data_IF_369143340073
#
_entry.id   IF_369143340073
#
_cell.length_a   1.000
_cell.length_b   1.000
_cell.length_c   1.000
_cell.angle_alpha   90.00
_cell.angle_beta   90.00
_cell.angle_gamma   90.00
#
_symmetry.space_group_name_H-M   'P 1'
#
loop_
_entity.id
_entity.type
_entity.pdbx_description
1 polymer ?
#
# COMPACT_ATOMS: atom_id res chain seq x y z
N UNK A 1 -18.98 11.48 4.35
CA UNK A 1 -18.45 10.74 3.11
C UNK A 1 -18.56 9.13 3.02
N UNK A 2 -19.00 8.60 2.35
CA UNK A 2 -18.89 7.22 2.27
C UNK A 2 -17.77 6.52 1.25
N UNK A 3 -16.61 6.18 2.12
CA UNK A 3 -15.06 5.55 1.43
C UNK A 3 -15.49 4.83 0.41
N UNK A 4 -15.56 4.72 -0.96
CA UNK A 4 -15.89 4.71 -1.75
C UNK A 4 -16.18 2.89 -1.72
N UNK A 5 -16.38 1.71 -1.99
CA UNK A 5 -16.84 0.53 -2.01
C UNK A 5 -15.02 -0.12 -2.24
N UNK A 6 -14.71 0.34 -3.49
CA UNK A 6 -13.26 -0.37 -4.03
C UNK A 6 -12.40 -0.17 -3.32
N UNK A 7 -12.12 1.08 -2.84
CA UNK A 7 -11.18 1.38 -1.48
C UNK A 7 -11.29 0.04 -0.60
N UNK A 8 -12.51 0.09 0.17
CA UNK A 8 -12.11 -0.99 1.29
C UNK A 8 -11.94 -2.26 0.86
N UNK A 9 -12.32 -2.49 -0.32
CA UNK A 9 -11.41 -4.20 -1.05
C UNK A 9 -10.19 -3.99 -1.35
N UNK A 10 -9.35 -2.76 -1.81
CA UNK A 10 -8.30 -2.55 -1.91
C UNK A 10 -7.31 -2.97 -0.67
N UNK A 11 -7.73 -2.29 0.13
CA UNK A 11 -7.13 -2.26 1.72
C UNK A 11 -7.24 -3.62 2.35
N UNK A 12 -8.75 -4.25 1.90
CA UNK A 12 -8.79 -5.46 2.72
C UNK A 12 -7.98 -6.72 1.96
N UNK A 13 -7.30 -6.64 0.35
CA UNK A 13 -6.44 -7.28 -0.13
C UNK A 13 -5.68 -7.15 0.17
N UNK A 14 -5.25 -6.09 0.75
CA UNK A 14 -3.37 -5.37 0.75
C UNK A 14 -3.56 -6.21 2.59
N UNK A 15 -4.51 -6.38 3.06
CA UNK A 15 -4.54 -6.79 4.43
C UNK A 15 -4.12 -8.36 4.66
N UNK A 16 -5.22 -8.94 3.88
CA UNK A 16 -5.01 -10.51 3.29
C UNK A 16 -3.42 -10.91 3.07
N UNK A 17 -3.22 -10.17 2.24
CA UNK A 17 -1.15 -10.50 1.79
C UNK A 17 -0.57 -10.16 3.11
N UNK A 18 -0.66 -9.27 3.41
CA UNK A 18 0.07 -8.86 4.95
C UNK A 18 0.22 -10.14 5.71
N UNK A 19 -0.72 -11.12 6.20
CA UNK A 19 -0.78 -12.05 6.87
C UNK A 19 -0.01 -12.96 6.56
N UNK A 20 0.97 -13.16 5.12
CA UNK A 20 1.57 -14.08 5.01
C UNK A 20 3.13 -13.60 4.77
N UNK A 21 3.03 -12.40 5.79
CA UNK A 21 4.73 -12.02 6.10
C UNK A 21 5.24 -12.48 6.98
N UNK A 22 6.30 -12.80 6.85
CA UNK A 22 7.41 -13.48 8.19
C UNK A 22 7.39 -12.56 8.97
N UNK A 23 7.09 -12.51 10.72
CA UNK A 23 6.91 -12.03 11.69
C UNK A 23 7.82 -12.58 12.65
N UNK A 24 8.54 -11.86 12.89
CA UNK A 24 10.01 -12.22 13.62
C UNK A 24 9.45 -11.73 14.95
N UNK A 25 8.64 -10.78 15.31
CA UNK A 25 8.63 -9.67 16.69
C UNK A 25 8.20 -11.06 17.62
N UNK A 26 9.20 -10.57 18.95
CA UNK A 26 8.77 -11.41 20.48
C UNK A 26 8.40 -10.56 21.20
N UNK A 27 8.28 -11.11 22.61
CA UNK A 27 7.89 -10.57 23.40
C UNK A 27 7.38 -9.00 23.33
N UNK A 28 7.73 -8.11 24.45
CA UNK A 28 7.59 -6.47 24.32
C UNK A 28 7.07 -5.75 23.14
N UNK A 29 7.43 -6.24 21.61
CA UNK A 29 7.45 -5.70 20.13
C UNK A 29 6.34 -6.25 19.83
N UNK A 30 5.25 -6.55 20.64
CA UNK A 30 3.66 -7.11 19.66
C UNK A 30 2.84 -6.03 20.42
N UNK A 31 2.82 -4.73 20.91
CA UNK A 31 2.11 -4.15 20.89
C UNK A 31 1.19 -3.17 19.26
N UNK A 32 1.74 -3.66 18.46
CA UNK A 32 1.08 -3.17 17.16
C UNK A 32 1.00 -4.63 16.06
N UNK A 33 -0.24 -4.60 15.72
CA UNK A 33 -0.41 -5.94 14.35
C UNK A 33 1.08 -5.96 13.52
N UNK A 34 1.09 -6.59 13.20
CA UNK A 34 1.90 -6.93 11.80
C UNK A 34 1.18 -6.60 10.53
N UNK A 35 0.27 -6.22 10.42
CA UNK A 35 -0.81 -5.43 9.54
C UNK A 35 -0.81 -4.05 9.72
N UNK A 36 -0.97 -3.71 10.85
CA UNK A 36 -0.95 -2.07 11.72
C UNK A 36 0.93 -1.46 11.03
N UNK A 37 1.76 -2.03 11.21
CA UNK A 37 2.75 -1.83 10.91
C UNK A 37 3.31 -1.65 9.20
N UNK A 38 2.59 -2.79 8.17
CA UNK A 38 2.85 -2.61 7.33
C UNK A 38 1.80 -1.50 6.42
N UNK A 39 0.82 -1.48 6.71
CA UNK A 39 -0.38 -0.45 6.63
C UNK A 39 -0.03 1.31 7.07
N UNK A 40 0.60 1.02 7.94
CA UNK A 40 1.79 1.92 8.32
C UNK A 40 2.54 3.18 7.38
N UNK A 41 3.12 1.49 6.99
CA UNK A 41 4.52 2.00 5.74
C UNK A 41 3.61 2.32 4.77
N UNK A 42 2.32 1.51 4.53
CA UNK A 42 2.03 2.15 3.01
C UNK A 42 1.59 3.15 2.64
N UNK A 43 1.07 3.66 3.85
CA UNK A 43 0.45 4.63 3.94
C UNK A 43 1.49 6.00 3.60
N UNK A 44 2.55 5.67 3.81
CA UNK A 44 3.80 7.10 3.48
C UNK A 44 3.90 7.11 2.20
N UNK A 45 3.68 6.40 1.59
CA UNK A 45 3.69 6.22 -0.03
C UNK A 45 2.47 7.35 -0.71
N UNK A 46 1.40 7.80 0.25
CA UNK A 46 0.64 8.91 -0.30
C UNK A 46 0.61 9.97 0.85
N UNK A 47 1.43 10.17 1.36
CA UNK A 47 1.95 11.47 2.25
C UNK A 47 3.26 12.39 1.68
N UNK A 48 2.68 13.41 1.82
CA UNK A 48 4.10 14.51 0.91
C UNK A 48 4.96 15.05 2.16
N UNK A 49 5.28 13.95 2.47
CA UNK A 49 6.09 14.23 4.25
C UNK A 49 7.41 13.41 3.98
N UNK A 50 8.91 14.08 4.68
CA UNK A 50 9.51 13.04 5.11
C UNK A 50 9.96 12.37 6.28
N UNK A 51 8.61 12.43 6.73
CA UNK A 51 7.98 11.43 8.32
C UNK A 51 6.83 10.80 8.11
N UNK A 52 6.41 10.20 8.22
CA UNK A 52 5.13 9.11 8.33
C UNK A 52 4.60 10.07 9.51
N UNK A 53 5.33 9.55 10.85
CA UNK A 53 4.79 9.82 11.90
C UNK A 53 4.62 11.64 12.29
N UNK A 54 5.41 12.44 11.87
CA UNK A 54 5.20 13.78 11.68
C UNK A 54 4.39 13.95 10.95
N UNK A 55 3.64 13.65 9.65
CA UNK A 55 2.25 14.28 9.05
C UNK A 55 1.42 13.42 9.78
N UNK A 56 1.21 12.06 10.30
CA UNK A 56 -0.12 11.92 10.84
C UNK A 56 -0.33 12.80 12.35
N UNK A 57 0.73 12.97 12.74
CA UNK A 57 0.36 13.70 14.17
C UNK A 57 0.49 15.03 13.43
N UNK A 58 1.11 15.94 12.91
CA UNK A 58 0.62 17.23 12.14
C UNK A 58 -1.07 17.04 11.36
N UNK A 59 -1.64 15.95 11.08
CA UNK A 59 -2.90 15.91 10.43
C UNK A 59 -4.19 15.75 11.38
N UNK A 60 -3.53 15.33 12.36
CA UNK A 60 -4.31 14.94 13.84
C UNK A 60 -4.63 16.18 15.08
N UNK A 61 -3.35 17.21 14.95
CA UNK A 61 -3.54 18.18 15.08
C UNK A 61 -3.97 18.95 14.68
N UNK A 62 -3.97 19.28 13.85
CA UNK A 62 -5.00 19.86 12.52
C UNK A 62 -6.34 19.83 12.23
N UNK A 63 -6.60 18.70 11.74
CA UNK A 63 -7.82 17.92 11.46
C UNK A 63 -8.34 17.57 12.09
N UNK A 64 -7.69 17.11 14.14
CA UNK A 64 -8.49 16.19 14.66
C UNK A 64 -8.13 14.67 14.74
N UNK A 65 -8.08 14.56 13.02
CA UNK A 65 -8.03 12.65 13.01
C UNK A 65 -6.92 12.95 11.72
N UNK A 66 -6.12 11.67 11.25
CA UNK A 66 -4.80 11.23 11.13
C UNK A 66 -5.55 10.24 9.36
N UNK A 67 -5.09 10.67 8.39
CA UNK A 67 -5.05 9.37 7.37
C UNK A 67 -4.43 7.84 7.86
N UNK A 68 -3.72 7.52 8.93
CA UNK A 68 -3.81 6.62 9.38
C UNK A 68 -4.79 5.70 10.41
N UNK A 69 -5.26 6.76 11.15
CA UNK A 69 -6.96 6.34 11.79
C UNK A 69 -8.15 6.09 11.04
N UNK A 70 -7.76 7.19 9.57
CA UNK A 70 -9.24 6.46 8.81
C UNK A 70 -9.46 6.21 7.63
N UNK A 71 -8.41 6.20 7.17
CA UNK A 71 -8.06 5.47 5.51
C UNK A 71 -7.66 3.52 6.19
N UNK A 72 -6.54 3.92 6.82
CA UNK A 72 -5.58 2.84 7.11
C UNK A 72 -6.02 2.22 8.61
N UNK A 73 -7.29 2.82 9.20
CA UNK A 73 -7.77 2.04 10.19
C UNK A 73 -6.71 1.89 11.24
N UNK A 74 -5.42 2.26 11.53
CA UNK A 74 -4.56 1.95 12.16
C UNK A 74 -4.93 2.41 14.00
N UNK A 75 -5.25 1.37 15.03
CA UNK A 75 -5.00 2.01 16.41
C UNK A 75 -4.15 3.02 16.93
N UNK A 76 -3.09 2.47 16.37
CA UNK A 76 -1.49 3.16 17.27
C UNK A 76 -0.79 3.25 15.75
N UNK A 77 -0.24 4.16 15.78
CA UNK A 77 0.91 4.63 15.04
C UNK A 77 2.23 4.43 15.53
N UNK A 78 3.07 2.99 14.82
CA UNK A 78 4.58 3.17 14.78
C UNK A 78 5.46 3.69 14.34
N UNK A 79 6.51 3.71 15.16
CA UNK A 79 7.64 4.59 14.99
C UNK A 79 8.23 4.17 13.23
N UNK A 80 9.12 5.22 12.97
CA UNK A 80 9.74 5.39 11.18
C UNK A 80 10.53 3.66 11.65
N UNK A 81 11.66 3.70 12.76
CA UNK A 81 12.53 2.49 12.91
C UNK A 81 11.61 1.18 13.02
N UNK A 82 10.85 1.52 13.16
CA UNK A 82 10.17 -0.11 13.58
C UNK A 82 9.19 -0.39 12.66
N UNK A 83 9.15 0.56 11.57
CA UNK A 83 8.21 0.25 10.24
C UNK A 83 9.45 -0.72 9.61
N UNK A 84 10.48 0.23 9.35
CA UNK A 84 11.88 -0.19 8.72
C UNK A 84 12.40 -1.76 8.65
N UNK A 85 12.54 -2.06 10.31
CA UNK A 85 12.89 -3.51 10.97
C UNK A 85 11.98 -4.31 10.20
N UNK A 86 10.76 -4.14 10.39
CA UNK A 86 9.81 -4.91 9.69
C UNK A 86 9.45 -5.26 7.98
N UNK A 87 9.59 -3.55 7.82
CA UNK A 87 9.80 -4.21 5.73
C UNK A 87 11.01 -4.69 5.60
N UNK A 88 12.23 -4.19 5.83
CA UNK A 88 13.34 -4.51 5.35
C UNK A 88 13.19 -5.86 5.47
N UNK A 89 12.88 -7.02 5.81
CA UNK A 89 12.72 -8.75 6.20
C UNK A 89 11.68 -9.02 5.47
N UNK A 90 10.98 -8.27 4.38
CA UNK A 90 9.77 -8.75 3.79
C UNK A 90 10.18 -8.45 2.05
N UNK A 91 9.97 -9.65 1.60
CA UNK A 91 10.71 -9.63 0.25
C UNK A 91 9.33 -8.70 -0.82
N UNK A 92 9.79 -8.18 -1.92
CA UNK A 92 8.40 -7.13 -2.45
C UNK A 92 7.26 -8.29 -3.02
N UNK A 93 7.69 -9.51 -3.52
CA UNK A 93 6.80 -10.43 -4.36
C UNK A 93 5.75 -11.24 -3.59
N UNK A 94 6.03 -11.20 -2.31
CA UNK A 94 4.71 -10.86 -0.95
C UNK A 94 3.31 -9.94 -1.51
N UNK A 95 3.63 -8.75 -2.16
CA UNK A 95 2.69 -8.01 -2.53
C UNK A 95 2.15 -7.76 -4.17
N UNK A 96 2.79 -8.74 -4.95
CA UNK A 96 2.91 -8.72 -6.44
C UNK A 96 1.07 -9.15 -6.67
N UNK A 97 0.60 -10.25 -6.17
CA UNK A 97 -0.75 -10.58 -5.96
C UNK A 97 -1.65 -9.45 -5.95
N UNK A 98 -1.43 -8.50 -4.86
CA UNK A 98 -2.49 -7.52 -4.52
C UNK A 98 -2.29 -6.62 -5.98
N UNK A 99 -1.31 -6.39 -6.67
CA UNK A 99 -1.31 -5.72 -7.82
C UNK A 99 -2.64 -6.66 -8.85
N UNK A 100 -2.42 -7.74 -8.98
CA UNK A 100 -3.10 -8.50 -9.80
C UNK A 100 -4.73 -8.59 -9.36
N UNK A 101 -4.57 -8.25 -8.29
CA UNK A 101 -6.12 -8.70 -7.62
C UNK A 101 -6.87 -7.21 -7.97
N UNK A 102 -5.84 -6.20 -7.24
CA UNK A 102 -6.31 -4.44 -8.02
C UNK A 102 -6.45 -4.75 -9.68
N UNK A 103 -5.82 -4.78 -10.44
CA UNK A 103 -6.06 -4.52 -11.75
C UNK A 103 -7.22 -5.50 -12.17
N UNK A 104 -7.66 -6.91 -11.51
CA UNK A 104 -8.53 -7.57 -12.49
C UNK A 104 -10.31 -6.56 -11.51
N UNK A 105 -10.23 -6.40 -10.29
CA UNK A 105 -11.05 -5.47 -9.68
C UNK A 105 -11.51 -4.49 -10.81
N UNK A 106 -10.47 -3.79 -11.32
CA UNK A 106 -11.03 -2.29 -11.70
C UNK A 106 -10.96 -2.74 -13.29
N UNK A 107 -10.81 -3.79 -13.61
CA UNK A 107 -11.30 -4.50 -15.15
C UNK A 107 -12.37 -4.57 -15.04
N UNK A 108 -13.31 -5.39 -13.57
CA UNK A 108 -14.62 -6.22 -14.13
C UNK A 108 -15.54 -5.30 -13.55
N UNK A 109 -15.00 -4.25 -12.67
CA UNK A 109 -16.05 -2.71 -12.45
C UNK A 109 -16.14 -1.73 -13.86
N UNK A 110 -15.41 -2.22 -14.54
CA UNK A 110 -15.62 -1.27 -15.79
C UNK A 110 -14.57 -0.31 -15.85
N UNK A 111 -13.75 -0.03 -14.80
CA UNK A 111 -12.89 1.21 -14.47
C UNK A 111 -11.97 1.79 -15.82
N UNK A 112 -11.58 0.87 -16.41
CA UNK A 112 -10.96 0.73 -17.61
C UNK A 112 -12.05 1.03 -19.16
N UNK A 113 -12.87 1.01 -18.89
CA UNK A 113 -13.68 1.13 -19.81
C UNK A 113 -13.26 2.60 -20.72
N UNK A 114 -13.03 3.73 -20.13
CA UNK A 114 -12.85 4.99 -20.42
C UNK A 114 -11.32 4.58 -20.76
N UNK A 115 -10.77 3.77 -20.85
CA UNK A 115 -9.47 3.73 -21.50
C UNK A 115 -9.42 3.48 -22.19
N UNK A 116 -10.16 2.73 -23.04
CA UNK A 116 -10.46 2.08 -24.16
C UNK A 116 -10.00 2.67 -25.78
N UNK A 117 -9.11 2.54 -26.41
CA UNK A 117 -8.61 3.69 -27.57
C UNK A 117 -9.15 2.25 -29.53
N UNK A 118 -8.85 2.79 -29.95
CA UNK A 118 -8.56 1.49 -31.21
C UNK A 118 -8.97 0.08 -31.14
N UNK A 119 -9.47 -0.47 -31.78
CA UNK A 119 -10.02 -1.79 -31.53
C UNK A 119 -9.71 -2.46 -29.82
N UNK A 120 -10.29 -1.92 -29.09
CA UNK A 120 -10.74 -2.30 -27.53
C UNK A 120 -9.22 -2.01 -26.82
N UNK A 121 -8.09 -1.60 -27.32
CA UNK A 121 -6.86 -1.60 -26.67
C UNK A 121 -7.05 -0.79 -25.55
N UNK A 122 -6.48 -0.84 -24.52
CA UNK A 122 -6.17 -0.47 -23.12
C UNK A 122 -4.96 0.93 -23.32
N UNK A 123 -5.12 1.58 -23.54
CA UNK A 123 -4.40 3.53 -23.44
C UNK A 123 -4.32 3.75 -21.90
N UNK A 124 -3.20 3.19 -20.78
CA UNK A 124 -3.04 2.97 -19.79
C UNK A 124 -1.88 2.87 -19.44
N UNK A 125 -1.02 3.36 -19.00
CA UNK A 125 0.56 2.74 -18.69
C UNK A 125 0.32 2.66 -17.02
N UNK A 126 -0.08 1.24 -16.90
CA UNK A 126 0.00 0.79 -15.75
C UNK A 126 1.31 0.17 -15.03
N UNK A 127 2.53 0.83 -14.38
CA UNK A 127 3.53 -0.09 -13.98
C UNK A 127 3.64 -0.42 -12.63
N UNK A 128 3.56 -1.28 -12.09
CA UNK A 128 3.61 -2.22 -11.52
C UNK A 128 5.49 -2.72 -10.49
N UNK A 129 6.46 -1.97 -11.06
CA UNK A 129 7.50 -2.01 -11.36
C UNK A 129 8.06 -2.21 -9.48
N UNK A 130 8.78 -3.38 -9.56
CA UNK A 130 10.28 -4.08 -8.85
C UNK A 130 11.25 -3.20 -8.73
N UNK A 131 11.97 -3.39 -7.57
CA UNK A 131 13.38 -3.32 -7.21
C UNK A 131 14.41 -2.94 -7.52
N UNK A 132 14.38 -1.68 -7.70
CA UNK A 132 15.90 -1.43 -8.57
C UNK A 132 17.15 -1.80 -8.25
N UNK A 133 17.78 -2.81 -9.05
CA UNK A 133 18.70 -3.28 -8.53
C UNK A 133 19.69 -2.80 -9.38
N UNK A 134 20.91 -2.29 -9.15
CA UNK A 134 21.99 -1.31 -9.70
C UNK A 134 22.81 -2.22 -11.05
N UNK A 135 22.07 -3.41 -11.82
CA UNK A 135 23.09 -4.01 -12.50
C UNK A 135 22.10 -4.89 -13.78
N UNK A 136 20.99 -4.75 -13.49
CA UNK A 136 20.07 -5.41 -14.84
C UNK A 136 18.97 -4.05 -15.49
N UNK A 137 19.48 -3.94 -16.41
CA UNK A 137 17.97 -3.20 -16.98
C UNK A 137 17.03 -4.50 -17.54
N UNK A 138 15.93 -4.02 -17.28
CA UNK A 138 15.07 -5.33 -17.98
C UNK A 138 13.90 -4.29 -18.19
N UNK A 139 13.34 -4.59 -19.24
CA UNK A 139 12.64 -3.79 -20.19
C UNK A 139 11.40 -3.23 -20.04
N UNK A 140 10.88 -2.03 -20.04
CA UNK A 140 9.77 -0.68 -20.42
C UNK A 140 8.70 -1.98 -20.98
N UNK A 141 7.05 -1.75 -20.66
CA UNK A 141 6.70 -1.73 -21.45
C UNK A 141 5.51 -0.83 -21.23
N UNK A 142 5.65 0.28 -22.29
CA UNK A 142 4.88 1.60 -22.21
C UNK A 142 3.55 0.72 -23.12
N UNK A 143 2.96 0.69 -22.82
CA UNK A 143 1.66 1.00 -23.97
C UNK A 143 0.56 1.79 -23.65
#
# INVERSE_FOLDING_TARGET
>A
MAVPTIFNQIIKSLRLAIQSFPDKRTGKNLTYTIEDIVLSAFSVFFTQSPSFLAHQRTMKKTNGKSNAETLFKIEKIPTDNHIRDILDNVHPDRLFSVFDTIFEMFKKNGYFNSFRGFNQNLLVALDGTRYFHPKQSIARIVL
#
